data_IF_135720362029
#
_entry.id   IF_135720362029
#
_cell.length_a   1.000
_cell.length_b   1.000
_cell.length_c   1.000
_cell.angle_alpha   90.00
_cell.angle_beta   90.00
_cell.angle_gamma   90.00
#
_symmetry.space_group_name_H-M   'P 1'
#
loop_
_entity.id
_entity.type
_entity.pdbx_description
1 polymer ?
#
# COMPACT_ATOMS: atom_id res chain seq x y z
N UNK A 1 17.20 28.25 -23.90
CA UNK A 1 16.39 26.86 -24.53
C UNK A 1 16.42 25.59 -23.16
N UNK A 2 15.87 25.62 -22.09
CA UNK A 2 15.89 24.72 -21.05
C UNK A 2 15.02 23.89 -21.72
N UNK A 3 15.29 22.55 -22.47
CA UNK A 3 14.78 21.81 -23.51
C UNK A 3 13.90 20.63 -22.42
N UNK A 4 14.05 21.03 -20.86
CA UNK A 4 13.91 19.64 -19.96
C UNK A 4 13.11 20.26 -18.84
N UNK A 5 11.76 19.78 -18.88
CA UNK A 5 11.08 20.83 -18.01
C UNK A 5 10.59 20.26 -16.98
N UNK A 6 10.01 20.37 -15.57
CA UNK A 6 9.13 19.67 -14.56
C UNK A 6 8.06 18.87 -15.54
N UNK A 7 7.20 19.06 -16.26
CA UNK A 7 6.57 18.52 -17.12
C UNK A 7 7.10 17.03 -17.74
N UNK A 8 8.25 17.50 -18.40
CA UNK A 8 8.95 15.82 -19.30
C UNK A 8 8.98 14.98 -18.09
N UNK A 9 9.88 15.45 -17.08
CA UNK A 9 10.46 14.26 -15.50
C UNK A 9 9.19 13.94 -15.27
N UNK A 10 8.32 13.80 -15.36
CA UNK A 10 7.13 13.68 -14.78
C UNK A 10 6.85 12.51 -15.47
N UNK A 11 6.68 12.40 -16.79
CA UNK A 11 6.21 11.80 -18.12
C UNK A 11 7.25 10.89 -18.34
N UNK A 12 8.64 11.32 -17.43
CA UNK A 12 10.23 10.17 -17.74
C UNK A 12 9.18 9.26 -16.34
N UNK A 13 9.03 9.68 -15.64
CA UNK A 13 8.92 9.09 -14.15
C UNK A 13 8.01 8.07 -14.13
N UNK A 14 6.44 8.55 -15.21
CA UNK A 14 5.56 7.20 -15.65
C UNK A 14 6.00 6.21 -16.26
N UNK A 15 6.54 6.69 -17.09
CA UNK A 15 7.44 5.63 -17.79
C UNK A 15 8.37 4.76 -17.50
N UNK A 16 9.00 5.07 -16.27
CA UNK A 16 10.23 4.41 -15.54
C UNK A 16 9.45 3.27 -14.42
N UNK A 17 7.64 3.35 -13.90
CA UNK A 17 7.12 2.37 -13.28
C UNK A 17 6.56 1.73 -14.21
N UNK A 18 6.31 1.68 -15.35
CA UNK A 18 5.51 0.78 -16.61
C UNK A 18 6.57 0.07 -16.98
N UNK A 19 7.88 0.79 -17.69
CA UNK A 19 8.65 0.06 -17.77
C UNK A 19 9.55 -1.17 -17.32
N UNK A 20 9.45 -1.07 -15.34
CA UNK A 20 9.69 -1.77 -14.75
C UNK A 20 8.64 -3.26 -14.50
N UNK A 21 7.37 -2.58 -14.49
CA UNK A 21 6.22 -3.12 -14.33
C UNK A 21 6.26 -4.43 -15.71
N UNK A 22 6.74 -4.10 -16.76
CA UNK A 22 6.98 -5.10 -18.05
C UNK A 22 7.51 -6.69 -17.80
N UNK A 23 8.70 -6.43 -16.80
CA UNK A 23 9.38 -7.91 -16.29
C UNK A 23 7.90 -8.94 -15.77
N UNK A 24 7.32 -8.50 -14.66
CA UNK A 24 6.64 -9.21 -14.25
C UNK A 24 4.87 -8.94 -14.50
N UNK A 25 4.79 -7.98 -15.24
CA UNK A 25 2.80 -7.66 -15.12
C UNK A 25 2.34 -8.23 -14.29
N UNK A 26 2.54 -8.12 -12.77
CA UNK A 26 1.88 -8.52 -11.97
C UNK A 26 0.51 -7.84 -11.74
N UNK A 27 -0.47 -8.16 -11.30
CA UNK A 27 -2.03 -7.55 -11.10
C UNK A 27 -2.38 -8.40 -9.72
N UNK A 28 -2.52 -7.74 -8.47
CA UNK A 28 -2.85 -8.28 -7.24
C UNK A 28 -4.04 -7.48 -6.75
N UNK A 29 -4.89 -8.48 -7.12
CA UNK A 29 -6.67 -8.85 -6.67
C UNK A 29 -6.78 -9.03 -5.45
N UNK A 30 -6.91 -7.72 -4.22
CA UNK A 30 -7.10 -8.17 -2.87
C UNK A 30 -8.54 -8.97 -2.98
N UNK A 31 -8.83 -9.60 -2.33
CA UNK A 31 -10.64 -9.97 -1.74
C UNK A 31 -11.20 -8.42 -1.06
N UNK A 32 -12.78 -8.13 -1.72
CA UNK A 32 -13.16 -6.90 -1.42
C UNK A 32 -13.19 -6.76 0.23
N UNK A 33 -13.66 -8.01 1.19
CA UNK A 33 -13.93 -7.78 2.40
C UNK A 33 -12.74 -7.49 2.72
N UNK A 34 -11.84 -7.66 2.61
CA UNK A 34 -9.95 -8.03 3.11
C UNK A 34 -9.22 -6.50 2.39
N UNK A 35 -9.76 -5.54 1.26
CA UNK A 35 -9.40 -4.63 1.10
C UNK A 35 -10.13 -3.96 1.46
N UNK A 36 -11.25 -3.60 2.38
CA UNK A 36 -12.17 -2.80 2.88
C UNK A 36 -11.37 -2.91 4.46
N UNK A 37 -11.17 -3.99 5.28
CA UNK A 37 -11.01 -3.84 6.14
C UNK A 37 -9.08 -3.33 6.58
N UNK A 38 -8.91 -3.71 5.28
CA UNK A 38 -7.23 -2.81 4.99
C UNK A 38 -7.32 -1.27 4.80
N UNK A 39 -8.22 -0.85 4.29
CA UNK A 39 -8.31 0.60 3.94
C UNK A 39 -8.84 1.34 5.04
N UNK A 40 -9.48 0.53 6.34
CA UNK A 40 -9.52 1.34 7.41
C UNK A 40 -9.15 0.91 8.64
N UNK A 41 -8.23 -0.13 8.62
CA UNK A 41 -6.93 -0.12 9.51
C UNK A 41 -5.95 1.00 9.71
N UNK A 42 -6.14 1.55 11.00
CA UNK A 42 -5.27 2.90 11.14
C UNK A 42 -3.58 2.51 10.63
N UNK A 43 -3.11 3.07 10.00
CA UNK A 43 -1.32 3.30 9.84
C UNK A 43 -1.20 3.98 11.51
N UNK A 44 0.23 3.01 12.17
CA UNK A 44 1.16 3.69 12.97
C UNK A 44 1.80 4.72 12.81
N UNK A 45 1.78 5.99 14.03
CA UNK A 45 2.85 7.09 13.01
C UNK A 45 4.04 6.56 13.14
N UNK A 46 4.69 5.55 13.40
CA UNK A 46 6.04 5.20 12.76
C UNK A 46 5.89 3.88 11.69
N UNK A 47 5.85 4.39 10.72
CA UNK A 47 5.62 3.66 9.38
C UNK A 47 6.91 2.53 9.59
N UNK A 48 6.62 1.72 9.11
CA UNK A 48 7.36 0.51 9.17
C UNK A 48 8.37 0.17 7.73
N UNK A 49 9.39 1.37 7.85
CA UNK A 49 9.90 1.81 6.22
C UNK A 49 10.62 0.50 5.80
N UNK A 50 11.22 -0.76 6.62
CA UNK A 50 11.85 -1.74 5.83
C UNK A 50 10.77 -2.55 4.89
N UNK A 51 9.61 -2.71 5.76
CA UNK A 51 8.42 -3.66 5.12
C UNK A 51 8.46 -3.35 3.55
N UNK A 52 7.78 -2.05 3.73
CA UNK A 52 7.88 -1.37 1.86
C UNK A 52 8.84 -2.35 1.05
N UNK A 53 9.99 -2.50 1.58
CA UNK A 53 11.00 -2.82 0.69
C UNK A 53 11.37 -4.26 0.52
N UNK A 54 10.18 -5.33 0.70
CA UNK A 54 9.80 -6.32 0.66
C UNK A 54 9.07 -7.00 -0.83
N UNK A 55 8.49 -5.80 -1.47
CA UNK A 55 7.81 -5.73 -2.75
C UNK A 55 7.98 -7.66 -3.26
N UNK A 56 6.98 -8.33 -3.16
CA UNK A 56 7.50 -9.38 -4.55
C UNK A 56 7.70 -9.40 -5.50
N UNK A 57 7.65 -7.89 -6.18
CA UNK A 57 8.12 -8.03 -7.22
C UNK A 57 8.92 -6.40 -7.71
N UNK A 58 9.34 -6.21 -8.64
CA UNK A 58 9.86 -4.54 -8.79
C UNK A 58 8.93 -3.58 -8.36
N UNK A 59 8.11 -4.32 -9.47
CA UNK A 59 6.84 -3.29 -9.58
C UNK A 59 5.83 -4.07 -9.68
N UNK A 60 4.52 -3.49 -8.75
CA UNK A 60 2.85 -4.43 -8.68
C UNK A 60 2.06 -3.46 -9.37
N UNK A 61 1.16 -4.03 -10.15
CA UNK A 61 -0.06 -3.02 -9.83
C UNK A 61 -1.20 -4.01 -8.95
N UNK A 62 -2.11 -2.79 -7.81
CA UNK A 62 -3.62 -3.47 -7.35
C UNK A 62 -4.24 -2.87 -7.62
N UNK A 63 -5.43 -3.68 -8.23
CA UNK A 63 -6.59 -3.67 -7.90
C UNK A 63 -7.35 -3.21 -6.92
N UNK A 64 -8.07 -2.30 -7.00
CA UNK A 64 -9.18 -1.87 -5.77
C UNK A 64 -10.31 -1.33 -6.08
N UNK A 65 -11.29 -1.79 -6.39
CA UNK A 65 -12.74 -2.23 -6.82
C UNK A 65 -13.27 -1.25 -5.88
N UNK A 66 -14.17 -0.67 -6.27
CA UNK A 66 -15.21 0.31 -5.07
C UNK A 66 -14.30 1.56 -4.58
N UNK A 67 -12.77 1.30 -4.65
CA UNK A 67 -12.28 2.76 -3.80
C UNK A 67 -12.37 4.41 -4.86
N UNK A 68 -12.50 4.99 -4.40
CA UNK A 68 -12.70 6.61 -4.43
C UNK A 68 -11.48 7.27 -3.91
N UNK A 69 -11.02 8.09 -4.48
CA UNK A 69 -9.59 8.88 -3.84
C UNK A 69 -10.06 10.41 -4.76
N UNK A 70 -9.92 11.39 -3.60
CA UNK A 70 -10.60 12.64 -4.33
C UNK A 70 -11.84 13.20 -4.84
N UNK A 71 -12.71 12.08 -4.55
CA UNK A 71 -14.08 12.02 -5.38
C UNK A 71 -13.98 11.27 -6.69
N UNK A 72 -12.88 10.57 -7.28
CA UNK A 72 -13.04 10.10 -8.24
C UNK A 72 -12.59 8.62 -8.21
N UNK A 73 -13.55 7.36 -9.03
CA UNK A 73 -13.21 6.48 -9.16
C UNK A 73 -11.26 6.15 -9.00
N UNK A 74 -11.27 5.14 -8.27
CA UNK A 74 -9.60 4.48 -8.08
C UNK A 74 -9.66 2.92 -8.73
N UNK A 75 -9.57 3.12 -10.08
CA UNK A 75 -9.09 1.31 -10.40
C UNK A 75 -8.18 0.91 -10.03
N UNK A 76 -6.81 1.13 -9.73
CA UNK A 76 -5.94 0.63 -8.95
C UNK A 76 -4.80 1.42 -9.35
N UNK A 77 -3.60 0.85 -8.66
CA UNK A 77 -2.62 1.83 -8.81
C UNK A 77 -1.32 0.77 -9.21
N UNK A 78 0.11 1.69 -9.75
CA UNK A 78 1.01 0.51 -9.94
C UNK A 78 2.24 1.28 -8.81
N UNK A 79 2.82 0.28 -7.89
CA UNK A 79 3.98 0.78 -7.02
C UNK A 79 4.86 -0.17 -7.05
N UNK A 80 5.67 1.26 -6.99
CA UNK A 80 7.53 0.96 -6.82
C UNK A 80 8.22 1.88 -5.76
N UNK A 81 9.10 0.81 -4.99
CA UNK A 81 10.12 1.53 -5.01
C UNK A 81 11.43 2.23 -5.24
N UNK A 82 11.78 3.41 -5.81
CA UNK A 82 13.00 3.67 -6.16
C UNK A 82 13.79 4.52 -5.02
N UNK A 83 14.94 4.78 -5.78
CA UNK A 83 15.66 5.46 -4.57
C UNK A 83 16.41 6.71 -5.48
N UNK A 84 16.51 7.87 -4.70
CA UNK A 84 17.07 8.73 -5.21
C UNK A 84 18.88 8.45 -4.80
N UNK A 85 19.06 9.03 -6.33
CA UNK A 85 20.97 8.96 -6.23
C UNK A 85 21.61 9.39 -5.55
N UNK A 86 21.25 10.81 -5.25
CA UNK A 86 21.83 12.02 -4.79
C UNK A 86 21.87 11.54 -3.26
N UNK A 87 21.02 11.66 -2.55
CA UNK A 87 20.83 11.21 -1.27
C UNK A 87 20.34 10.13 -0.21
N UNK A 88 20.46 8.80 -1.08
CA UNK A 88 20.12 7.68 -1.32
C UNK A 88 18.31 7.40 -0.35
N UNK A 89 17.68 8.37 -0.64
CA UNK A 89 16.42 8.28 0.20
C UNK A 89 15.32 7.63 -0.86
N UNK A 90 14.72 6.51 0.06
CA UNK A 90 13.70 5.70 -0.87
C UNK A 90 12.42 6.73 -0.60
N UNK A 91 11.79 6.77 -1.88
CA UNK A 91 10.68 6.92 -2.22
C UNK A 91 9.72 5.81 -2.84
N UNK A 92 8.43 5.58 -2.62
CA UNK A 92 7.48 4.50 -3.09
C UNK A 92 6.82 5.83 -3.97
N UNK A 93 6.56 5.18 -5.61
CA UNK A 93 6.21 6.07 -6.48
C UNK A 93 4.71 5.17 -6.87
N UNK A 94 3.22 5.44 -6.74
CA UNK A 94 2.57 5.34 -6.98
C UNK A 94 1.52 5.58 -8.49
N UNK A 95 1.43 5.32 -9.45
CA UNK A 95 0.93 5.63 -9.96
C UNK A 95 -0.57 4.93 -10.69
N UNK A 96 -1.27 6.15 -9.96
CA UNK A 96 -2.58 6.16 -9.92
C UNK A 96 -3.56 5.60 -11.01
N UNK A 97 -4.45 4.64 -11.16
CA UNK A 97 -5.39 4.28 -12.44
C UNK A 97 -6.50 4.79 -12.21
N UNK A 98 -6.49 5.99 -12.36
CA UNK A 98 -8.13 6.69 -11.88
C UNK A 98 -9.23 6.69 -13.33
N UNK A 99 -10.20 7.16 -13.01
CA UNK A 99 -11.42 7.43 -13.94
C UNK A 99 -10.79 8.83 -14.99
N UNK A 100 -10.82 9.88 -14.18
CA UNK A 100 -9.52 10.98 -15.15
C UNK A 100 -8.60 10.52 -15.56
N UNK A 101 -8.16 9.48 -15.61
CA UNK A 101 -6.74 8.87 -16.40
C UNK A 101 -5.34 8.83 -15.21
N UNK A 102 -4.04 8.98 -15.58
CA UNK A 102 -2.67 8.39 -14.91
C UNK A 102 -2.25 9.32 -13.81
N UNK A 103 -2.24 9.53 -12.65
CA UNK A 103 -1.55 10.40 -11.83
C UNK A 103 -0.39 9.49 -11.34
N UNK A 104 0.80 10.25 -10.98
CA UNK A 104 1.85 9.99 -10.45
C UNK A 104 1.64 10.30 -9.06
N UNK A 105 1.83 9.91 -8.02
CA UNK A 105 1.99 10.34 -6.49
C UNK A 105 3.61 9.92 -6.36
N UNK A 106 4.08 10.54 -5.35
CA UNK A 106 5.40 10.06 -4.69
C UNK A 106 5.25 10.05 -3.26
N UNK A 107 6.08 9.13 -2.62
CA UNK A 107 5.47 9.46 -1.13
C UNK A 107 7.10 8.87 -0.53
N UNK A 108 7.65 9.67 0.15
CA UNK A 108 9.25 9.44 0.58
C UNK A 108 8.70 8.53 2.05
N UNK A 109 9.60 7.63 1.86
CA UNK A 109 9.57 6.01 3.14
C UNK A 109 10.93 6.76 4.40
N UNK A 110 9.76 7.68 5.33
CA UNK A 110 10.90 7.73 6.63
C UNK A 110 9.77 7.21 7.46
N UNK A 111 10.41 7.38 8.74
CA UNK A 111 9.69 7.48 10.00
C UNK A 111 8.78 8.49 10.30
N UNK A 112 7.54 8.44 10.68
CA UNK A 112 6.53 9.43 11.15
C UNK A 112 5.16 9.15 10.41
N UNK A 113 4.56 9.75 11.11
CA UNK A 113 2.83 10.15 10.50
C UNK A 113 3.15 9.88 9.46
N UNK A 114 1.60 9.59 8.17
CA UNK A 114 1.63 9.69 6.74
C UNK A 114 1.19 11.07 6.65
N UNK A 115 0.54 11.77 7.50
CA UNK A 115 0.22 13.40 7.80
C UNK A 115 1.59 14.04 7.52
N UNK A 116 2.52 13.88 8.99
CA UNK A 116 3.70 14.93 9.20
C UNK A 116 4.57 14.63 7.66
N UNK A 117 4.59 13.37 7.17
CA UNK A 117 5.67 13.05 5.96
C UNK A 117 5.20 14.03 4.64
N UNK A 118 3.81 14.18 4.55
CA UNK A 118 3.36 14.62 3.25
C UNK A 118 3.10 16.47 3.57
N UNK A 119 2.77 16.98 4.64
CA UNK A 119 2.98 18.04 5.60
C UNK A 119 4.57 18.27 4.92
N UNK A 120 5.16 17.91 5.13
CA UNK A 120 7.07 17.53 5.09
C UNK A 120 7.32 18.13 3.64
N UNK A 121 7.10 16.75 2.90
CA UNK A 121 7.17 16.78 1.65
C UNK A 121 6.25 18.45 0.37
N UNK A 122 5.30 18.85 0.96
CA UNK A 122 4.25 19.89 0.66
C UNK A 122 5.09 20.94 0.68
N UNK A 123 5.88 21.15 1.96
CA UNK A 123 6.76 22.34 2.32
C UNK A 123 7.59 22.58 1.73
N UNK A 124 8.51 21.37 1.24
CA UNK A 124 10.09 21.28 0.54
C UNK A 124 9.86 21.62 -1.13
N UNK A 125 8.57 21.14 -1.70
CA UNK A 125 8.02 21.55 -2.72
C UNK A 125 7.68 22.55 -2.83
N UNK A 126 7.06 23.95 -2.06
CA UNK A 126 6.94 25.20 -2.02
C UNK A 126 8.24 25.90 -2.18
N UNK A 127 9.08 25.22 -1.40
CA UNK A 127 10.76 26.12 -1.24
C UNK A 127 11.44 25.58 -2.42
N UNK A 128 10.90 24.33 -2.96
CA UNK A 128 11.50 24.55 -4.59
C UNK A 128 10.70 24.96 -5.20
N UNK A 129 9.64 25.69 -5.50
CA UNK A 129 9.06 26.04 -6.06
C UNK A 129 9.88 27.97 -6.66
N UNK A 130 10.28 28.44 -5.62
CA UNK A 130 10.87 29.76 -5.06
C UNK A 130 9.89 30.55 -4.99
N UNK A 131 8.75 30.09 -4.07
CA UNK A 131 7.78 30.91 -3.42
C UNK A 131 8.04 31.94 -2.51
N UNK A 132 7.62 32.82 -1.99
CA UNK A 132 8.44 33.78 -1.01
C UNK A 132 8.11 33.10 0.40
N UNK A 133 8.57 33.40 1.47
CA UNK A 133 8.38 32.90 2.43
C UNK A 133 6.85 33.37 3.32
N UNK A 134 6.57 34.45 2.80
CA UNK A 134 5.07 34.88 3.15
C UNK A 134 3.88 33.94 2.38
N UNK A 135 4.35 34.06 1.44
CA UNK A 135 3.50 33.50 0.37
C UNK A 135 3.54 31.40 0.85
N UNK A 136 4.10 31.06 1.51
CA UNK A 136 4.49 30.19 1.99
C UNK A 136 3.62 29.73 3.33
N UNK A 137 4.14 30.57 4.28
CA UNK A 137 2.66 31.11 5.23
C UNK A 137 1.59 31.10 5.38
N UNK A 138 1.32 32.02 4.27
CA UNK A 138 -0.38 32.21 3.77
C UNK A 138 -0.61 30.78 3.81
N UNK A 139 -0.16 30.39 2.69
CA UNK A 139 -0.45 28.84 2.22
C UNK A 139 -0.52 27.84 3.42
N UNK A 140 -0.03 28.19 4.21
CA UNK A 140 0.45 26.54 5.66
C UNK A 140 -0.91 27.04 6.54
N UNK A 141 -1.69 28.53 6.82
CA UNK A 141 -2.97 28.45 7.09
C UNK A 141 -3.63 28.79 6.35
N UNK A 142 -3.78 28.16 4.72
CA UNK A 142 -5.04 28.07 4.40
C UNK A 142 -5.72 26.47 4.54
N UNK A 143 -6.75 26.82 4.90
CA UNK A 143 -8.70 25.75 5.57
C UNK A 143 -8.41 25.05 4.60
N UNK A 144 -8.20 25.70 3.45
CA UNK A 144 -8.63 24.53 2.14
C UNK A 144 -7.47 23.44 1.77
N UNK A 145 -6.28 24.18 2.14
CA UNK A 145 -4.85 23.63 1.93
C UNK A 145 -4.71 22.29 2.90
N UNK A 146 -5.06 22.51 4.31
CA UNK A 146 -5.36 21.44 5.22
C UNK A 146 -6.31 20.80 5.22
N UNK A 147 -7.56 20.96 4.62
CA UNK A 147 -8.40 19.72 4.41
C UNK A 147 -8.04 18.62 3.44
N UNK A 148 -6.74 19.43 2.19
CA UNK A 148 -6.62 18.49 1.27
C UNK A 148 -5.90 17.93 1.58
N UNK A 149 -4.51 18.09 2.05
CA UNK A 149 -3.40 17.50 2.72
C UNK A 149 -4.08 16.49 3.80
N UNK A 150 -4.86 16.81 4.71
CA UNK A 150 -5.50 15.33 5.83
C UNK A 150 -6.55 14.69 4.72
N UNK A 151 -7.34 15.00 3.68
CA UNK A 151 -7.62 13.83 2.58
C UNK A 151 -6.49 13.12 1.90
N UNK A 152 -5.73 13.63 1.38
CA UNK A 152 -4.51 13.17 0.97
C UNK A 152 -4.12 12.13 1.90
N UNK A 153 -3.41 12.49 3.24
CA UNK A 153 -2.65 11.31 4.09
C UNK A 153 -3.78 10.23 4.37
N UNK A 154 -5.09 10.30 4.46
CA UNK A 154 -5.97 9.52 4.23
C UNK A 154 -6.19 8.37 3.31
N UNK A 155 -5.90 9.08 2.46
CA UNK A 155 -6.81 8.37 1.28
C UNK A 155 -4.65 7.53 0.66
N UNK A 156 -3.70 8.46 0.89
CA UNK A 156 -2.72 7.86 0.63
C UNK A 156 -2.02 6.85 1.84
N UNK A 157 -2.69 6.60 3.11
CA UNK A 157 -2.88 5.57 3.87
C UNK A 157 -3.59 4.77 3.81
N UNK A 158 -4.36 4.83 3.40
CA UNK A 158 -5.08 3.56 2.64
C UNK A 158 -4.54 2.59 1.37
N UNK A 159 -3.84 3.46 0.62
CA UNK A 159 -2.75 2.30 0.03
C UNK A 159 -1.39 1.33 0.52
N UNK A 160 -0.81 2.36 1.52
CA UNK A 160 0.04 2.32 1.99
C UNK A 160 -0.25 0.87 3.08
N UNK A 161 -1.57 0.94 3.83
CA UNK A 161 -2.08 -0.38 4.59
C UNK A 161 -2.55 -1.59 3.05
N UNK A 162 -2.69 -1.58 2.25
CA UNK A 162 -2.83 -2.54 1.23
C UNK A 162 -1.40 -2.81 0.94
N UNK A 163 -0.79 -2.05 0.76
CA UNK A 163 0.47 -2.23 0.37
C UNK A 163 1.65 -3.18 1.47
N UNK A 164 1.46 -2.65 2.98
CA UNK A 164 1.82 -3.07 4.21
C UNK A 164 1.50 -4.82 4.32
N UNK A 165 0.36 -4.88 3.90
CA UNK A 165 -0.24 -6.30 3.51
C UNK A 165 0.40 -6.96 2.42
N UNK A 166 0.56 -6.82 1.33
CA UNK A 166 0.95 -7.23 0.59
C UNK A 166 2.97 -7.45 0.49
N UNK A 167 3.39 -6.59 1.60
CA UNK A 167 4.54 -6.93 1.74
C UNK A 167 5.10 -7.32 3.27
N UNK A 168 3.40 -7.70 3.86
CA UNK A 168 4.16 -8.58 5.24
C UNK A 168 5.17 -9.87 4.84
N UNK A 169 5.34 -10.41 6.34
CA UNK A 169 6.12 -11.72 6.17
C UNK A 169 5.33 -13.17 5.44
N UNK A 170 4.36 -12.89 5.83
CA UNK A 170 3.46 -13.90 5.55
C UNK A 170 1.53 -13.58 4.79
N UNK A 171 1.96 -12.74 3.93
CA UNK A 171 1.02 -11.98 2.96
C UNK A 171 0.47 -13.66 2.46
N UNK A 172 -1.24 -14.07 2.43
CA UNK A 172 -1.65 -14.82 1.81
C UNK A 172 -1.74 -14.28 -0.10
N UNK A 173 -1.36 -14.78 -0.27
CA UNK A 173 -1.01 -14.71 -2.20
C UNK A 173 -0.69 -15.96 -2.85
N UNK A 174 -1.93 -15.88 -3.80
CA UNK A 174 -1.65 -17.30 -4.73
C UNK A 174 -2.14 -17.01 -6.27
N UNK A 175 -1.75 -17.57 -7.18
CA UNK A 175 -1.86 -17.21 -8.47
C UNK A 175 -3.50 -17.72 -8.90
N UNK A 176 -4.05 -17.29 -9.64
CA UNK A 176 -5.78 -17.57 -10.31
C UNK A 176 -5.41 -18.63 -11.31
N UNK A 177 -4.19 -19.06 -11.78
CA UNK A 177 -3.84 -20.08 -12.63
C UNK A 177 -3.12 -20.86 -12.42
N UNK A 178 -2.20 -20.57 -11.27
CA UNK A 178 -1.58 -22.22 -10.65
C UNK A 178 -1.52 -21.73 -9.20
N UNK A 179 -2.42 -22.44 -8.73
CA UNK A 179 -2.05 -22.51 -6.87
C UNK A 179 -0.96 -22.93 -6.64
N UNK A 180 -1.04 -22.07 -5.39
CA UNK A 180 0.04 -22.86 -4.15
C UNK A 180 1.27 -22.11 -4.95
N UNK A 181 1.49 -21.02 -5.80
CA UNK A 181 2.70 -20.55 -6.33
C UNK A 181 2.21 -18.93 -5.70
N UNK A 182 3.80 -18.52 -5.56
CA UNK A 182 3.70 -17.14 -5.48
C UNK A 182 4.86 -16.68 -5.84
N UNK A 183 4.17 -15.55 -6.33
CA UNK A 183 5.15 -13.84 -6.91
C UNK A 183 6.44 -14.08 -6.87
N UNK A 184 6.94 -13.59 -7.71
CA UNK A 184 8.86 -13.66 -7.29
C UNK A 184 9.61 -12.73 -8.73
N UNK A 185 10.30 -11.91 -8.18
CA UNK A 185 11.30 -11.12 -8.76
C UNK A 185 11.57 -11.42 -10.25
N UNK A 186 11.74 -10.82 -11.06
CA UNK A 186 12.39 -11.32 -12.83
C UNK A 186 14.29 -11.56 -12.61
N UNK A 187 14.57 -12.57 -13.37
CA UNK A 187 15.89 -13.19 -12.91
C UNK A 187 16.61 -13.16 -14.17
N UNK A 188 17.70 -12.46 -14.58
CA UNK A 188 18.47 -12.25 -15.59
C UNK A 188 18.46 -13.91 -15.80
N UNK A 189 18.36 -13.90 -17.55
CA UNK A 189 19.12 -15.08 -18.13
C UNK A 189 20.00 -15.10 -19.17
N UNK A 190 20.62 -16.16 -18.84
CA UNK A 190 22.33 -16.34 -19.59
C UNK A 190 21.93 -16.36 -21.37
N UNK A 191 22.46 -15.84 -21.57
CA UNK A 191 22.45 -15.41 -23.43
C UNK A 191 23.80 -15.51 -23.70
N UNK A 192 23.80 -15.97 -25.33
CA UNK A 192 24.88 -15.99 -25.99
C UNK A 192 25.84 -14.56 -25.79
N UNK A 193 25.01 -13.52 -25.67
CA UNK A 193 25.47 -11.83 -25.93
C UNK A 193 25.75 -11.77 -24.00
N UNK A 194 25.58 -12.60 -23.12
CA UNK A 194 25.34 -12.16 -21.88
C UNK A 194 24.28 -12.18 -21.27
N UNK A 195 23.80 -11.84 -19.34
CA UNK A 195 22.70 -11.93 -18.75
C UNK A 195 21.52 -10.54 -19.63
N UNK A 196 20.45 -11.46 -19.70
CA UNK A 196 19.42 -10.80 -20.05
C UNK A 196 18.27 -10.37 -19.55
N UNK A 197 17.45 -9.34 -19.31
CA UNK A 197 16.31 -9.18 -18.90
C UNK A 197 15.18 -9.52 -19.79
N UNK A 198 13.80 -10.53 -19.79
CA UNK A 198 13.13 -10.57 -20.63
C UNK A 198 11.53 -10.11 -20.31
N UNK A 199 10.62 -9.42 -20.75
CA UNK A 199 9.72 -8.91 -20.72
C UNK A 199 8.57 -10.01 -20.41
N UNK A 200 7.50 -10.36 -20.09
CA UNK A 200 6.84 -11.39 -19.61
C UNK A 200 5.65 -10.51 -20.66
N UNK A 201 4.98 -11.93 -21.71
CA UNK A 201 3.87 -11.89 -22.69
C UNK A 201 2.80 -11.35 -22.17
N UNK A 202 2.25 -11.74 -21.26
CA UNK A 202 1.14 -10.99 -20.73
C UNK A 202 1.14 -10.84 -18.98
N UNK A 203 -0.16 -10.43 -18.40
CA UNK A 203 -0.39 -9.89 -17.19
C UNK A 203 -0.33 -11.44 -16.13
N UNK A 204 0.05 -11.40 -15.05
CA UNK A 204 0.10 -12.82 -14.05
C UNK A 204 -1.24 -12.00 -13.00
N UNK A 205 -2.04 -12.86 -12.64
CA UNK A 205 -2.46 -12.64 -11.94
C UNK A 205 -2.43 -12.78 -10.53
N UNK A 206 -2.84 -12.44 -9.17
CA UNK A 206 -2.60 -13.11 -8.01
C UNK A 206 -3.55 -12.50 -7.36
N UNK A 207 -4.37 -13.49 -6.41
CA UNK A 207 -5.31 -13.38 -5.75
C UNK A 207 -4.66 -12.97 -4.17
N UNK A 208 -5.11 -12.12 -3.65
CA UNK A 208 -4.74 -11.54 -2.41
C UNK A 208 -5.84 -11.66 -0.91
N UNK A 209 -5.62 -12.78 -0.27
CA UNK A 209 -6.26 -12.71 1.01
C UNK A 209 -7.22 -13.40 0.33
N UNK A 210 -7.41 -14.53 0.02
CA UNK A 210 -8.63 -14.81 -0.29
C UNK A 210 -9.54 -15.57 0.76
N UNK A 211 -8.77 -16.73 1.80
CA UNK A 211 -9.43 -17.31 2.69
C UNK A 211 -10.32 -16.10 4.18
N UNK A 212 -8.84 -15.04 4.56
CA UNK A 212 -9.26 -14.17 5.28
C UNK A 212 -10.25 -13.23 5.04
N UNK A 213 -10.18 -13.04 3.38
CA UNK A 213 -11.79 -11.90 2.92
C UNK A 213 -12.91 -12.77 2.95
N UNK A 214 -13.29 -14.43 2.62
CA UNK A 214 -14.27 -14.86 2.83
C UNK A 214 -14.44 -15.36 4.65
N UNK A 215 -13.68 -15.03 5.07
CA UNK A 215 -13.83 -15.48 6.73
C UNK A 215 -14.54 -13.92 7.32
N UNK A 216 -13.85 -12.39 6.95
CA UNK A 216 -14.19 -11.46 6.87
C UNK A 216 -15.88 -11.22 6.36
N UNK A 217 -15.84 -11.58 5.47
CA UNK A 217 -17.73 -11.61 4.84
C UNK A 217 -18.42 -12.49 5.58
N UNK A 218 -17.91 -13.46 6.24
CA UNK A 218 -18.80 -14.33 7.18
C UNK A 218 -18.69 -13.89 8.35
N UNK A 219 -17.98 -13.37 8.98
CA UNK A 219 -17.68 -12.28 10.12
C UNK A 219 -18.74 -11.54 10.00
N UNK A 220 -19.08 -10.10 9.02
CA UNK A 220 -19.69 -9.30 9.16
C UNK A 220 -21.24 -9.80 8.59
N UNK A 221 -21.82 -11.03 7.95
CA UNK A 221 -23.03 -11.08 7.67
C UNK A 221 -23.57 -11.77 8.84
N UNK A 222 -22.50 -12.33 9.72
CA UNK A 222 -23.32 -12.69 11.20
C UNK A 222 -23.53 -11.33 12.20
N UNK A 223 -22.83 -10.44 12.16
CA UNK A 223 -22.79 -9.39 13.12
C UNK A 223 -24.45 -8.58 13.09
N UNK A 224 -24.89 -8.79 11.34
CA UNK A 224 -26.04 -8.21 10.97
C UNK A 224 -26.99 -8.52 10.60
N UNK A 225 -26.85 -10.27 11.45
CA UNK A 225 -28.23 -10.78 11.79
C UNK A 225 -28.34 -11.45 13.35
N UNK A 226 -27.54 -10.77 14.50
CA UNK A 226 -28.02 -10.26 15.86
C UNK A 226 -29.07 -9.34 16.62
N UNK A 227 -30.34 -9.99 16.16
CA UNK A 227 -31.34 -9.28 17.05
C UNK A 227 -31.46 -10.24 18.26
N UNK A 228 -31.04 -8.89 18.83
CA UNK A 228 -31.32 -9.30 20.76
C UNK A 228 -32.29 -9.90 21.06
N UNK A 229 -32.29 -11.10 22.12
CA UNK A 229 -32.92 -11.08 22.72
C UNK A 229 -32.59 -11.65 24.49
N UNK A 230 -32.56 -10.87 25.19
CA UNK A 230 -31.62 -11.27 26.68
C UNK A 230 -30.37 -10.63 27.34
N UNK A 231 -30.09 -11.23 28.59
CA UNK A 231 -29.18 -10.12 29.46
C UNK A 231 -27.79 -11.07 28.55
N UNK A 232 -27.35 -10.15 27.43
CA UNK A 232 -25.99 -10.74 27.59
C UNK A 232 -24.34 -9.71 27.35
N UNK A 233 -23.59 -10.11 27.29
CA UNK A 233 -22.06 -9.73 27.51
C UNK A 233 -21.88 -8.83 25.73
N UNK A 234 -22.17 -7.81 25.47
CA UNK A 234 -21.92 -6.60 24.37
C UNK A 234 -21.23 -7.25 23.21
N UNK A 235 -21.85 -7.59 22.30
CA UNK A 235 -21.10 -8.36 21.20
C UNK A 235 -20.75 -7.05 20.41
N UNK A 236 -18.97 -6.87 20.30
CA UNK A 236 -18.43 -5.72 19.69
C UNK A 236 -17.09 -5.93 19.05
N UNK A 237 -17.16 -5.38 17.70
CA UNK A 237 -16.22 -5.39 16.72
C UNK A 237 -14.90 -5.52 16.86
N UNK A 238 -13.75 -6.14 17.63
CA UNK A 238 -12.37 -5.47 17.63
C UNK A 238 -11.86 -5.24 16.66
N UNK A 239 -11.19 -3.76 15.73
CA UNK A 239 -11.36 -3.60 14.83
C UNK A 239 -9.52 -4.61 14.63
N UNK A 240 -9.39 -4.33 13.13
CA UNK A 240 -8.31 -5.29 12.37
C UNK A 240 -6.94 -3.79 13.03
N UNK A 241 -5.85 -4.38 13.20
CA UNK A 241 -4.53 -3.41 13.79
C UNK A 241 -3.38 -4.32 13.18
N UNK A 242 -2.16 -3.32 13.01
CA UNK A 242 -0.76 -4.02 12.63
C UNK A 242 -0.08 -3.96 14.03
N UNK A 243 0.51 -5.18 13.76
CA UNK A 243 1.38 -5.87 14.86
C UNK A 243 2.57 -5.72 14.53
N UNK A 244 3.92 -5.36 15.10
CA UNK A 244 5.32 -5.92 14.49
C UNK A 244 5.98 -5.93 16.18
N UNK A 245 6.99 -6.86 15.86
CA UNK A 245 7.98 -7.16 16.60
C UNK A 245 8.78 -7.55 15.94
N UNK A 246 9.87 -7.44 17.12
CA UNK A 246 11.57 -7.95 16.71
C UNK A 246 11.64 -9.33 17.20
N UNK A 247 12.41 -10.13 16.70
CA UNK A 247 13.27 -11.57 16.75
C UNK A 247 14.85 -11.50 16.61
N UNK A 248 15.15 -11.99 17.41
CA UNK A 248 16.91 -12.36 17.53
C UNK A 248 17.22 -11.76 18.77
N UNK A 249 18.93 -12.05 19.25
CA UNK A 249 19.32 -11.16 20.53
C UNK A 249 19.40 -10.10 20.28
N UNK A 250 19.47 -9.28 21.56
CA UNK A 250 19.18 -7.79 21.78
C UNK A 250 20.35 -7.03 21.62
N UNK A 251 21.47 -8.23 21.81
CA UNK A 251 23.02 -7.40 21.67
C UNK A 251 23.67 -7.42 20.59
N UNK A 252 22.70 -7.89 19.46
CA UNK A 252 23.26 -8.30 18.09
C UNK A 252 22.31 -7.21 17.58
N UNK A 253 22.26 -5.88 16.87
CA UNK A 253 20.96 -5.25 16.44
C UNK A 253 21.08 -5.57 14.72
N UNK A 254 22.08 -6.31 14.11
CA UNK A 254 22.18 -6.64 12.78
C UNK A 254 21.22 -7.94 12.39
N UNK A 255 21.54 -8.46 13.13
CA UNK A 255 20.47 -10.05 12.66
C UNK A 255 19.65 -10.06 13.01
N UNK A 256 19.09 -9.02 14.08
CA UNK A 256 17.73 -8.44 13.78
C UNK A 256 16.74 -8.93 13.28
N UNK A 257 15.79 -9.74 13.14
CA UNK A 257 14.88 -9.43 12.09
C UNK A 257 13.51 -8.86 12.73
N UNK A 258 12.69 -7.68 12.21
CA UNK A 258 11.44 -7.11 12.14
C UNK A 258 10.24 -8.01 11.09
N UNK A 259 9.52 -7.86 12.14
CA UNK A 259 8.33 -9.00 11.28
C UNK A 259 7.33 -8.24 11.82
N UNK A 260 6.18 -8.07 10.74
CA UNK A 260 5.02 -7.31 10.60
C UNK A 260 3.86 -7.98 9.71
N UNK A 261 2.65 -8.21 10.60
CA UNK A 261 1.84 -8.61 10.19
C UNK A 261 0.49 -7.49 10.92
N UNK A 262 -0.59 -7.93 9.62
CA UNK A 262 -1.92 -7.53 9.96
C UNK A 262 -2.37 -8.33 11.05
N UNK A 263 -3.28 -7.90 11.74
CA UNK A 263 -4.40 -9.00 12.63
C UNK A 263 -5.67 -8.52 12.15
N UNK A 264 -6.61 -9.66 11.87
CA UNK A 264 -8.15 -9.27 11.39
C UNK A 264 -9.04 -9.10 12.47
N UNK A 265 -9.98 -8.54 12.24
CA UNK A 265 -11.00 -7.84 13.06
C UNK A 265 -11.63 -9.24 13.66
N UNK A 266 -11.78 -8.76 15.16
CA UNK A 266 -12.43 -10.28 15.72
C UNK A 266 -13.90 -9.36 16.18
N UNK A 267 -14.79 -10.38 16.78
CA UNK A 267 -15.82 -10.44 17.16
C UNK A 267 -15.41 -11.11 18.35
N UNK A 268 -15.71 -10.16 20.06
CA UNK A 268 -15.95 -10.29 21.41
C UNK A 268 -17.12 -10.35 21.65
N UNK A 269 -17.54 -11.28 22.60
CA UNK A 269 -18.92 -11.53 23.22
C UNK A 269 -19.73 -12.52 22.61
N UNK A 270 -19.43 -12.88 21.36
CA UNK A 270 -20.33 -13.36 20.54
C UNK A 270 -20.04 -15.17 20.91
N UNK A 271 -21.12 -15.94 21.29
CA UNK A 271 -20.98 -17.40 21.53
C UNK A 271 -20.88 -17.86 19.90
N UNK A 272 -19.16 -18.57 19.87
CA UNK A 272 -19.39 -18.93 18.74
C UNK A 272 -20.40 -20.17 18.63
N UNK A 273 -21.43 -20.43 17.82
CA UNK A 273 -21.83 -21.73 17.39
C UNK A 273 -21.19 -22.36 16.74
N UNK A 274 -20.08 -23.85 17.59
CA UNK A 274 -19.59 -24.73 17.45
C UNK A 274 -20.61 -25.64 16.29
N UNK A 275 -20.32 -25.70 14.99
CA UNK A 275 -20.25 -26.50 13.90
C UNK A 275 -20.46 -27.71 14.33
N UNK A 276 -21.78 -28.37 14.99
CA UNK A 276 -21.86 -30.21 15.45
C UNK A 276 -21.84 -30.37 14.20
N UNK A 277 -20.75 -31.17 13.56
CA UNK A 277 -20.63 -31.87 12.59
C UNK A 277 -21.76 -33.77 12.69
#
# INVERSE_FOLDING_TARGET
>A
KREFTPAVWLELQKLSVLGTWRYSKGIYTPHPSLLNALAETPLSDALPVDVFLRFPEWCIYVSTPGMCMQGEELYGFWAIVNQNDVNNDKSLYLLLNRENGLKLESFRLKTGSVNAILEDMFHEGLDASGATPETVETLKHSEYLSVYLKNQARDVGRLLSILLYICSDEPEIDSERQPGSYPARPKPVKTKKGFRLFPVNGPRYWRVGENMGEMLATALSETDICTATGRQVRVHLRRGHWHGFWSGKRDEPEVRKFSYHWLPPQIIGGRRHEAVY
#
